data_IF_648597129335
#
_entry.id   IF_648597129335
#
_cell.length_a   1.000
_cell.length_b   1.000
_cell.length_c   1.000
_cell.angle_alpha   90.00
_cell.angle_beta   90.00
_cell.angle_gamma   90.00
#
_symmetry.space_group_name_H-M   'P 1'
#
loop_
_entity.id
_entity.type
_entity.pdbx_description
1 polymer ?
#
# COMPACT_ATOMS: atom_id res chain seq x y z
N UNK A 1 22.79 42.54 -29.16
CA UNK A 1 21.11 41.54 -28.78
C UNK A 1 20.61 40.09 -29.30
N UNK A 2 21.42 40.11 -30.49
CA UNK A 2 20.72 38.92 -31.02
C UNK A 2 21.98 37.37 -30.84
N UNK A 3 23.18 38.15 -30.27
CA UNK A 3 23.82 37.02 -29.21
C UNK A 3 23.24 36.64 -27.95
N UNK A 4 22.81 37.66 -27.38
CA UNK A 4 22.25 37.44 -25.52
C UNK A 4 20.85 36.56 -25.95
N UNK A 5 20.38 36.85 -26.87
CA UNK A 5 19.00 36.31 -27.00
C UNK A 5 19.33 34.61 -27.43
N UNK A 6 20.80 34.04 -28.09
CA UNK A 6 20.93 32.97 -28.33
C UNK A 6 21.30 32.18 -26.74
N UNK A 7 22.10 32.86 -26.08
CA UNK A 7 22.67 31.96 -25.11
C UNK A 7 21.59 32.02 -24.07
N UNK A 8 20.56 33.11 -23.87
CA UNK A 8 19.58 32.73 -23.02
C UNK A 8 18.81 31.31 -23.74
N UNK A 9 18.65 30.99 -24.88
CA UNK A 9 18.17 30.30 -25.43
C UNK A 9 18.79 29.02 -25.41
N UNK A 10 20.17 29.08 -25.02
CA UNK A 10 20.99 27.68 -25.11
C UNK A 10 20.75 27.29 -24.05
N UNK A 11 20.46 28.64 -22.72
CA UNK A 11 20.69 28.20 -21.41
C UNK A 11 19.26 27.54 -20.90
N UNK A 12 18.12 27.97 -21.53
CA UNK A 12 16.76 27.62 -21.33
C UNK A 12 16.71 26.03 -21.48
N UNK A 13 17.77 25.28 -23.22
CA UNK A 13 17.77 24.24 -23.53
C UNK A 13 18.61 23.50 -22.61
N UNK A 14 19.57 24.14 -21.69
CA UNK A 14 20.49 23.07 -20.75
C UNK A 14 19.65 22.98 -19.23
N UNK A 15 18.48 23.26 -19.30
CA UNK A 15 17.65 23.42 -17.96
C UNK A 15 17.27 22.20 -17.89
N UNK A 16 16.95 21.30 -18.58
CA UNK A 16 16.22 20.04 -18.12
C UNK A 16 16.66 18.86 -17.02
N UNK A 17 16.45 19.80 -16.24
CA UNK A 17 16.77 18.70 -14.90
C UNK A 17 15.79 17.63 -14.78
N UNK A 18 15.84 16.24 -15.50
CA UNK A 18 15.47 15.13 -15.73
C UNK A 18 15.06 14.87 -13.94
N UNK A 19 14.77 15.21 -13.37
CA UNK A 19 14.11 14.54 -12.04
C UNK A 19 14.09 12.89 -12.43
N UNK A 20 14.89 12.46 -11.52
CA UNK A 20 14.59 10.91 -11.65
C UNK A 20 13.28 10.31 -11.54
N UNK A 21 12.90 9.70 -12.29
CA UNK A 21 11.15 9.33 -12.22
C UNK A 21 10.99 8.41 -10.29
N UNK A 22 10.10 8.42 -10.46
CA UNK A 22 9.40 7.34 -9.74
C UNK A 22 9.82 5.69 -9.88
N UNK A 23 10.57 5.26 -9.46
CA UNK A 23 10.82 3.79 -9.69
C UNK A 23 9.43 3.06 -9.14
N UNK A 24 8.97 2.24 -9.86
CA UNK A 24 8.10 1.27 -9.71
C UNK A 24 8.28 -0.13 -9.78
N UNK A 25 8.32 -0.49 -8.22
CA UNK A 25 8.66 -2.20 -8.04
C UNK A 25 7.62 -2.49 -7.49
N UNK A 26 7.28 -4.18 -7.81
CA UNK A 26 6.17 -5.14 -6.91
C UNK A 26 5.17 -4.31 -6.70
N UNK A 27 4.32 -3.01 -7.36
CA UNK A 27 3.51 -2.00 -6.72
C UNK A 27 4.01 -0.81 -5.74
N UNK A 28 4.70 -0.83 -5.19
CA UNK A 28 5.65 0.12 -4.13
C UNK A 28 6.61 1.16 -5.44
N UNK A 29 5.92 2.12 -5.21
CA UNK A 29 6.70 3.57 -5.50
C UNK A 29 7.90 3.80 -4.70
N UNK A 30 9.24 4.23 -5.30
CA UNK A 30 10.08 4.58 -4.92
C UNK A 30 10.19 5.91 -5.31
N UNK A 31 10.62 7.02 -4.39
CA UNK A 31 10.59 8.46 -4.78
C UNK A 31 11.92 9.39 -3.96
N UNK A 32 12.61 10.25 -4.66
CA UNK A 32 13.49 10.91 -3.83
C UNK A 32 14.33 10.00 -3.31
N UNK A 33 14.94 9.17 -3.97
CA UNK A 33 16.00 8.20 -3.51
C UNK A 33 17.11 8.68 -3.82
N UNK A 34 18.22 8.67 -3.08
CA UNK A 34 19.25 9.40 -3.16
C UNK A 34 20.63 8.25 -2.23
N UNK A 35 21.62 8.60 -2.75
CA UNK A 35 22.71 7.96 -2.24
C UNK A 35 24.02 9.30 -2.46
N UNK A 36 24.65 9.36 -0.68
CA UNK A 36 25.73 9.95 -1.08
C UNK A 36 26.33 9.75 0.66
N UNK A 37 27.45 10.14 0.31
CA UNK A 37 28.80 9.89 1.40
C UNK A 37 29.60 11.00 2.35
N UNK A 38 29.23 10.09 3.90
CA UNK A 38 30.25 11.04 4.30
C UNK A 38 31.28 10.48 5.25
N UNK A 39 32.45 11.35 4.77
CA UNK A 39 33.86 10.42 5.05
C UNK A 39 33.41 9.00 4.48
N UNK A 40 33.49 8.18 5.69
CA UNK A 40 33.44 6.86 4.95
C UNK A 40 32.05 5.65 5.21
N UNK A 41 31.01 6.71 5.10
CA UNK A 41 29.71 6.49 5.45
C UNK A 41 28.91 6.53 4.25
N UNK A 42 28.41 5.73 3.27
CA UNK A 42 27.69 5.77 2.14
C UNK A 42 26.43 6.13 2.99
N UNK A 43 25.21 6.63 2.59
CA UNK A 43 24.01 6.64 2.82
C UNK A 43 23.02 6.64 1.93
N UNK A 44 22.30 5.55 1.92
CA UNK A 44 20.80 5.73 0.79
C UNK A 44 19.73 6.11 1.59
N UNK A 45 18.97 7.46 1.27
CA UNK A 45 17.69 7.43 2.11
C UNK A 45 16.63 7.84 -0.13
N UNK A 46 15.51 7.42 0.76
CA UNK A 46 14.13 7.92 -0.18
C UNK A 46 12.52 8.00 0.67
N UNK A 47 11.63 8.15 -0.15
CA UNK A 47 10.67 7.56 0.24
C UNK A 47 9.91 6.36 -0.32
N UNK A 48 9.37 5.41 0.41
CA UNK A 48 8.58 4.42 -0.42
C UNK A 48 6.78 4.50 -0.05
N UNK A 49 5.99 4.92 -1.09
CA UNK A 49 4.59 4.68 -1.30
C UNK A 49 3.88 3.33 -1.97
N UNK A 50 2.80 3.37 -1.30
CA UNK A 50 1.96 1.84 -2.43
C UNK A 50 2.22 0.90 -2.54
N UNK A 51 1.82 0.11 -3.00
CA UNK A 51 2.20 -1.52 -3.08
C UNK A 51 1.29 -2.37 -1.68
N UNK A 52 1.39 -3.57 -1.65
CA UNK A 52 0.84 -4.14 -0.57
C UNK A 52 0.87 -3.91 0.93
N UNK A 53 -0.10 -2.97 1.38
CA UNK A 53 0.50 -2.85 3.11
C UNK A 53 0.62 -4.04 3.42
N UNK A 54 2.12 -4.26 3.72
CA UNK A 54 2.70 -5.55 4.68
C UNK A 54 3.27 -5.32 5.61
N UNK A 55 3.71 -5.83 6.99
CA UNK A 55 4.45 -5.54 8.26
C UNK A 55 5.11 -6.91 8.13
N UNK A 56 6.24 -7.02 7.99
CA UNK A 56 7.53 -6.05 7.88
C UNK A 56 7.77 -6.14 6.83
N UNK A 57 8.42 -5.10 5.77
CA UNK A 57 8.41 -4.55 4.38
C UNK A 57 10.03 -4.56 4.20
N UNK A 58 10.41 -5.55 3.29
CA UNK A 58 12.30 -5.43 2.63
C UNK A 58 12.45 -5.23 1.43
N UNK A 59 13.04 -4.05 1.34
CA UNK A 59 13.61 -3.85 -0.01
C UNK A 59 15.31 -4.03 0.03
N UNK A 60 16.02 -4.20 -1.27
CA UNK A 60 17.57 -4.14 -1.45
C UNK A 60 17.50 -3.10 -2.13
N UNK A 61 18.19 -2.09 -2.47
CA UNK A 61 19.05 -1.19 -2.96
C UNK A 61 20.18 -1.37 -3.43
N UNK A 62 20.38 -1.49 -4.94
CA UNK A 62 21.77 -1.77 -5.52
C UNK A 62 22.05 0.05 -5.88
N UNK A 63 23.31 0.00 -5.35
CA UNK A 63 24.64 1.67 -5.88
C UNK A 63 25.17 1.83 -6.18
N UNK A 64 25.86 1.90 -6.99
CA UNK A 64 26.92 1.78 -8.27
C UNK A 64 27.98 3.31 -7.65
N UNK A 65 29.51 3.13 -7.59
CA UNK A 65 29.93 4.06 -7.66
C UNK A 65 30.79 4.42 -8.86
N UNK A 66 31.53 5.51 -8.99
CA UNK A 66 32.65 5.73 -9.93
C UNK A 66 33.13 4.99 -10.49
N UNK A 67 34.13 3.67 -9.75
CA UNK A 67 34.56 2.94 -10.29
C UNK A 67 33.96 1.71 -10.73
N UNK A 68 32.50 1.80 -10.88
CA UNK A 68 31.85 0.42 -11.87
C UNK A 68 31.24 -0.21 -10.23
N UNK A 69 31.63 -0.37 -8.90
CA UNK A 69 31.47 -1.40 -8.19
C UNK A 69 30.02 -1.09 -7.66
N UNK A 70 29.72 -1.90 -7.04
CA UNK A 70 27.98 -2.24 -6.97
C UNK A 70 27.77 -3.00 -5.33
N UNK A 71 27.26 -1.79 -4.80
CA UNK A 71 27.26 -2.21 -3.08
C UNK A 71 25.50 -2.46 -2.89
N UNK A 72 25.13 -3.47 -2.26
CA UNK A 72 24.20 -3.70 -1.84
C UNK A 72 23.63 -2.84 -0.45
N UNK A 73 22.65 -2.15 -0.17
CA UNK A 73 22.24 -1.83 0.84
C UNK A 73 20.54 -2.10 1.33
N UNK A 74 20.27 -3.06 2.25
CA UNK A 74 19.40 -3.55 2.70
C UNK A 74 18.52 -2.45 4.01
N UNK A 75 17.58 -2.23 3.19
CA UNK A 75 16.17 -1.40 3.94
C UNK A 75 14.81 -1.99 4.51
N UNK A 76 14.84 -2.02 5.91
CA UNK A 76 13.98 -2.65 7.15
C UNK A 76 12.79 -2.04 7.45
N UNK A 77 11.59 -2.06 7.33
CA UNK A 77 10.54 -1.35 7.61
C UNK A 77 9.45 -2.45 8.49
N UNK A 78 9.57 -2.65 9.78
CA UNK A 78 8.93 -3.30 10.89
C UNK A 78 7.73 -3.26 10.74
N UNK A 79 6.86 -1.65 10.16
CA UNK A 79 5.43 -0.84 10.25
C UNK A 79 5.56 -0.20 9.02
N UNK A 80 5.19 -0.70 8.08
CA UNK A 80 4.82 -0.09 6.32
C UNK A 80 3.51 -0.27 6.22
N UNK A 81 2.91 1.10 6.25
CA UNK A 81 1.88 1.67 6.15
C UNK A 81 1.45 1.98 4.36
N UNK A 82 2.62 1.97 3.50
CA UNK A 82 2.20 2.77 2.30
C UNK A 82 2.12 4.11 1.81
N UNK A 83 1.89 5.19 2.88
CA UNK A 83 1.65 6.37 2.63
C UNK A 83 2.99 7.15 2.51
N UNK A 84 3.98 6.43 2.01
CA UNK A 84 4.72 7.60 1.74
C UNK A 84 5.80 7.36 2.76
N UNK A 85 6.14 6.53 3.12
CA UNK A 85 7.55 6.36 4.29
C UNK A 85 8.65 6.85 3.73
N UNK A 86 9.56 7.07 4.97
CA UNK A 86 11.11 7.85 4.73
C UNK A 86 11.35 5.92 4.86
N UNK A 87 12.73 6.26 4.03
CA UNK A 87 13.80 4.61 4.00
C UNK A 87 15.21 5.69 5.03
N UNK A 88 16.02 4.97 5.39
CA UNK A 88 17.39 5.09 5.53
C UNK A 88 18.38 3.95 5.88
N UNK A 89 19.56 3.81 4.74
CA UNK A 89 20.43 2.57 5.40
C UNK A 89 21.61 3.12 4.61
N UNK A 90 22.49 2.37 4.79
CA UNK A 90 24.21 2.77 4.70
C UNK A 90 24.98 1.58 4.92
N UNK A 91 26.45 1.76 4.21
CA UNK A 91 27.21 1.02 4.23
C UNK A 91 28.43 1.91 4.72
N UNK A 92 29.93 1.23 4.60
CA UNK A 92 31.39 1.48 4.72
C UNK A 92 31.81 1.85 3.41
N UNK A 93 32.06 2.61 3.07
CA UNK A 93 33.06 2.28 1.73
C UNK A 93 34.57 3.40 2.02
N UNK A 94 35.90 2.54 1.72
CA UNK A 94 36.70 3.36 2.99
C UNK A 94 37.34 4.56 2.08
N UNK A 95 37.37 4.28 0.47
CA UNK A 95 37.36 5.32 -0.50
C UNK A 95 36.45 6.03 -0.88
N UNK A 96 36.54 7.56 -0.63
CA UNK A 96 35.36 8.13 -1.56
C UNK A 96 35.60 8.18 -2.99
N UNK A 97 34.23 7.92 -3.17
CA UNK A 97 33.80 8.43 -4.58
C UNK A 97 33.29 9.32 -5.33
N UNK A 98 33.43 10.10 -6.32
CA UNK A 98 32.83 11.47 -6.95
C UNK A 98 31.33 11.47 -7.03
N UNK A 99 31.04 10.07 -7.42
CA UNK A 99 29.49 10.19 -7.72
C UNK A 99 28.81 8.49 -6.93
N UNK A 100 27.42 8.93 -6.39
CA UNK A 100 27.16 7.40 -5.69
C UNK A 100 25.52 7.50 -6.70
N UNK A 101 25.49 6.55 -7.55
CA UNK A 101 24.17 6.25 -8.27
C UNK A 101 23.49 4.84 -7.56
N UNK A 102 22.01 4.92 -7.84
CA UNK A 102 20.82 4.12 -7.49
C UNK A 102 20.65 3.29 -8.79
N UNK A 103 20.97 2.29 -9.12
CA UNK A 103 20.90 1.35 -10.18
C UNK A 103 19.74 0.60 -10.50
N UNK A 104 19.37 0.26 -9.36
CA UNK A 104 18.28 -1.53 -9.26
C UNK A 104 17.62 -0.75 -7.70
N UNK A 105 16.92 -1.09 -7.62
CA UNK A 105 15.36 -1.35 -6.26
C UNK A 105 14.99 -2.95 -6.19
N UNK A 106 15.05 -4.17 -5.62
CA UNK A 106 14.66 -4.94 -4.99
C UNK A 106 13.59 -5.37 -4.09
N UNK A 107 12.18 -5.17 -4.70
CA UNK A 107 11.24 -5.73 -2.95
C UNK A 107 11.00 -6.80 -2.64
N UNK A 108 11.73 -7.37 -1.59
CA UNK A 108 11.81 -8.37 -1.41
C UNK A 108 10.82 -8.76 -0.28
N UNK A 109 10.26 -10.23 -0.25
CA UNK A 109 9.07 -10.86 0.39
C UNK A 109 9.72 -10.80 2.01
N UNK A 110 8.50 -10.58 2.40
CA UNK A 110 8.86 -10.79 4.26
C UNK A 110 9.61 -12.53 4.21
N UNK A 111 10.51 -12.55 4.52
CA UNK A 111 11.39 -13.48 5.42
C UNK A 111 10.09 -14.03 6.39
N UNK A 112 10.42 -15.72 6.15
CA UNK A 112 9.10 -16.57 6.53
C UNK A 112 9.66 -16.79 7.75
N UNK A 113 11.14 -16.83 7.82
CA UNK A 113 11.48 -17.23 9.58
C UNK A 113 11.30 -15.80 10.33
N UNK A 114 11.06 -14.36 10.19
CA UNK A 114 10.79 -13.41 10.57
C UNK A 114 9.31 -13.15 11.09
N UNK A 115 8.46 -13.97 9.97
CA UNK A 115 6.77 -14.11 10.58
C UNK A 115 7.21 -14.98 11.62
N UNK A 116 7.62 -15.64 11.82
CA UNK A 116 7.87 -17.55 12.91
C UNK A 116 8.32 -16.83 14.06
N UNK A 117 9.07 -16.12 13.89
CA UNK A 117 10.21 -14.88 15.19
C UNK A 117 8.65 -14.03 15.56
N UNK A 118 8.49 -13.39 15.05
CA UNK A 118 7.22 -12.23 15.50
C UNK A 118 5.75 -13.07 15.89
N UNK A 119 5.50 -13.91 15.59
CA UNK A 119 4.63 -15.12 15.80
C UNK A 119 4.85 -15.63 17.59
N UNK A 120 5.97 -16.22 17.50
CA UNK A 120 6.55 -16.39 18.59
C UNK A 120 6.85 -15.65 19.84
N UNK A 121 6.72 -14.14 19.19
CA UNK A 121 7.27 -13.42 20.90
C UNK A 121 5.95 -12.83 21.26
N UNK A 122 4.39 -12.81 19.55
CA UNK A 122 3.34 -12.49 20.56
C UNK A 122 2.66 -13.63 21.18
N UNK A 123 2.86 -14.51 20.98
CA UNK A 123 2.88 -15.81 22.10
C UNK A 123 3.38 -15.84 23.51
N UNK A 124 4.57 -14.73 23.81
CA UNK A 124 5.86 -14.93 24.99
C UNK A 124 4.83 -13.55 25.85
N UNK A 125 4.54 -12.72 25.51
CA UNK A 125 3.52 -11.71 25.80
C UNK A 125 2.09 -11.80 26.45
N UNK A 126 1.20 -13.04 25.74
CA UNK A 126 0.26 -13.11 26.01
C UNK A 126 -0.20 -13.67 27.65
N UNK A 127 0.97 -15.12 27.98
CA UNK A 127 0.68 -15.93 29.26
C UNK A 127 1.01 -15.44 30.56
N UNK A 128 0.83 -13.79 30.52
CA UNK A 128 1.37 -13.49 31.92
C UNK A 128 0.00 -12.30 32.82
N UNK A 129 -1.00 -12.59 31.98
CA UNK A 129 -2.24 -11.71 32.67
C UNK A 129 -3.07 -12.30 32.41
N UNK A 130 -3.73 -13.73 32.89
CA UNK A 130 -5.21 -13.39 33.52
C UNK A 130 -5.37 -15.21 34.43
N UNK A 131 -6.02 -14.94 35.80
CA UNK A 131 -6.67 -16.34 36.05
C UNK A 131 -7.27 -17.00 35.36
N UNK A 132 -7.52 -18.32 35.48
CA UNK A 132 -8.73 -19.06 35.15
C UNK A 132 -10.39 -18.95 34.46
N UNK A 133 -10.60 -18.78 33.40
CA UNK A 133 -12.02 -19.28 33.26
C UNK A 133 -12.56 -20.31 32.61
N UNK A 134 -13.19 -20.97 32.78
CA UNK A 134 -13.06 -22.44 32.38
C UNK A 134 -13.59 -22.63 30.78
N UNK A 135 -13.10 -23.45 30.05
CA UNK A 135 -13.34 -23.77 28.71
C UNK A 135 -14.17 -23.56 27.96
N UNK A 136 -14.10 -22.74 26.39
CA UNK A 136 -15.44 -22.79 25.22
C UNK A 136 -14.39 -24.38 24.48
N UNK A 137 -15.92 -24.97 24.48
CA UNK A 137 -15.63 -26.42 23.80
C UNK A 137 -15.01 -26.21 22.32
N UNK A 138 -14.35 -27.46 22.02
CA UNK A 138 -13.42 -27.51 20.97
C UNK A 138 -14.17 -26.99 19.55
N UNK A 139 -12.82 -26.24 19.24
CA UNK A 139 -13.38 -25.88 17.63
C UNK A 139 -12.90 -26.71 16.74
N UNK A 140 -13.37 -27.23 15.41
CA UNK A 140 -13.39 -28.45 14.74
C UNK A 140 -12.05 -27.91 14.23
N UNK A 141 -10.95 -28.79 13.50
CA UNK A 141 -10.07 -28.74 12.13
C UNK A 141 -10.31 -28.03 11.33
N UNK A 142 -10.08 -26.41 11.23
CA UNK A 142 -9.80 -25.94 9.80
C UNK A 142 -9.11 -26.72 9.11
N UNK A 143 -10.09 -27.04 7.79
CA UNK A 143 -9.40 -27.52 6.48
C UNK A 143 -8.72 -26.57 6.04
N UNK A 144 -7.93 -26.79 5.22
CA UNK A 144 -7.38 -26.06 3.64
C UNK A 144 -8.29 -24.99 3.50
N UNK A 145 -7.95 -23.78 3.10
CA UNK A 145 -8.76 -22.74 2.63
C UNK A 145 -9.28 -23.01 1.36
N UNK A 146 -10.86 -22.89 2.00
CA UNK A 146 -11.69 -22.96 0.41
C UNK A 146 -11.73 -21.68 0.01
N UNK A 147 -11.77 -21.48 -1.86
CA UNK A 147 -11.38 -21.00 -2.44
C UNK A 147 -13.32 -20.49 -2.87
N UNK A 148 -13.47 -19.65 -2.69
CA UNK A 148 -14.89 -19.18 -2.73
C UNK A 148 -14.70 -18.73 -4.49
N UNK A 149 -16.08 -19.57 -5.12
CA UNK A 149 -16.40 -19.65 -6.10
C UNK A 149 -16.98 -18.28 -6.58
N UNK A 150 -16.56 -17.45 -6.88
CA UNK A 150 -17.06 -16.13 -7.48
C UNK A 150 -18.49 -16.74 -8.58
N UNK A 151 -19.34 -15.71 -8.60
CA UNK A 151 -20.87 -15.86 -9.27
C UNK A 151 -21.96 -16.85 -8.80
N UNK A 152 -22.79 -16.49 -8.03
CA UNK A 152 -24.22 -16.95 -7.83
C UNK A 152 -24.65 -15.39 -8.33
N UNK A 153 -25.93 -16.02 -9.59
CA UNK A 153 -26.77 -15.30 -10.24
C UNK A 153 -27.73 -15.00 -9.06
N UNK A 154 -28.32 -13.59 -8.42
CA UNK A 154 -28.93 -13.53 -7.53
C UNK A 154 -30.17 -12.99 -8.65
N UNK A 155 -31.38 -14.01 -8.08
CA UNK A 155 -32.48 -13.02 -9.02
C UNK A 155 -33.59 -12.86 -7.76
N UNK A 156 -33.33 -11.30 -8.21
CA UNK A 156 -33.81 -10.38 -7.26
C UNK A 156 -34.45 -9.27 -8.05
N UNK A 157 -35.24 -8.07 -7.63
CA UNK A 157 -35.09 -7.06 -8.00
C UNK A 157 -33.95 -6.40 -7.95
N UNK A 158 -33.28 -5.26 -8.94
CA UNK A 158 -31.98 -5.10 -8.71
C UNK A 158 -32.62 -3.50 -8.62
N UNK A 159 -32.00 -2.96 -8.32
CA UNK A 159 -31.70 -1.43 -8.23
C UNK A 159 -30.35 -0.78 -8.61
N UNK A 160 -30.37 0.54 -9.48
CA UNK A 160 -29.19 0.96 -9.49
C UNK A 160 -28.77 1.97 -8.32
N UNK A 161 -27.52 1.73 -8.01
CA UNK A 161 -27.11 2.51 -7.02
C UNK A 161 -25.73 3.58 -7.01
N UNK A 162 -25.63 4.54 -7.30
CA UNK A 162 -24.76 5.77 -7.29
C UNK A 162 -24.22 5.77 -5.92
N UNK A 163 -22.70 5.64 -5.79
CA UNK A 163 -22.09 5.32 -4.74
C UNK A 163 -21.31 7.39 -4.89
N UNK A 164 -21.73 8.18 -4.02
CA UNK A 164 -21.30 9.41 -4.07
C UNK A 164 -19.98 9.42 -2.88
N UNK A 165 -18.74 10.32 -3.24
CA UNK A 165 -17.71 10.29 -2.19
C UNK A 165 -17.00 11.39 -2.67
N UNK A 166 -16.75 12.70 -2.00
CA UNK A 166 -15.55 13.40 -2.09
C UNK A 166 -14.08 13.33 -1.95
N UNK A 167 -14.04 12.23 -1.84
CA UNK A 167 -12.50 11.63 -1.50
C UNK A 167 -12.80 10.23 -2.13
N UNK A 168 -11.21 9.61 -2.70
CA UNK A 168 -11.28 8.23 -2.67
C UNK A 168 -11.62 6.90 -2.09
N UNK A 169 -12.31 6.43 -1.74
CA UNK A 169 -12.71 5.53 -0.88
C UNK A 169 -13.33 3.91 -1.07
N UNK A 170 -13.17 3.25 -0.36
CA UNK A 170 -13.19 1.86 -0.32
C UNK A 170 -14.51 1.16 0.49
N UNK A 171 -15.16 1.12 -0.77
CA UNK A 171 -16.74 0.44 -0.22
C UNK A 171 -17.03 -1.17 -0.20
N UNK A 172 -17.31 -1.96 1.29
CA UNK A 172 -17.64 -3.27 0.82
C UNK A 172 -19.07 -3.10 1.39
N UNK A 173 -20.26 -3.62 0.89
CA UNK A 173 -21.55 -3.96 1.34
C UNK A 173 -21.81 -5.33 1.34
N UNK A 174 -22.16 -5.49 2.72
CA UNK A 174 -22.59 -7.02 3.18
C UNK A 174 -24.41 -7.18 3.45
N UNK A 175 -24.91 -8.10 2.90
CA UNK A 175 -26.06 -8.25 3.64
C UNK A 175 -26.46 -8.29 4.35
N UNK A 176 -27.16 -7.68 5.00
CA UNK A 176 -27.14 -7.71 6.70
C UNK A 176 -27.86 -8.92 7.46
N UNK A 177 -28.75 -9.79 6.57
CA UNK A 177 -29.33 -10.90 6.65
C UNK A 177 -28.74 -12.18 7.06
N UNK A 178 -27.71 -12.39 5.63
CA UNK A 178 -27.13 -13.04 5.21
C UNK A 178 -25.75 -13.36 6.19
N UNK A 179 -25.05 -11.69 6.21
CA UNK A 179 -23.27 -11.60 6.48
C UNK A 179 -22.64 -11.99 5.41
N UNK A 180 -23.29 -12.13 3.84
CA UNK A 180 -22.48 -12.27 2.50
C UNK A 180 -22.18 -10.97 2.15
N UNK A 181 -21.14 -10.74 1.83
CA UNK A 181 -20.27 -10.02 1.45
C UNK A 181 -20.78 -9.84 -0.24
N UNK A 182 -21.42 -9.03 -0.65
CA UNK A 182 -21.81 -8.39 -2.10
C UNK A 182 -21.29 -7.59 -2.95
N UNK A 183 -20.77 -6.65 -2.42
CA UNK A 183 -19.99 -5.96 -3.18
C UNK A 183 -18.69 -5.12 -2.68
N UNK A 184 -17.92 -5.23 -3.47
CA UNK A 184 -16.58 -4.56 -3.01
C UNK A 184 -15.72 -3.53 -3.70
N UNK A 185 -15.79 -2.05 -3.93
CA UNK A 185 -15.75 -1.27 -5.28
C UNK A 185 -14.65 -0.22 -4.17
N UNK A 186 -13.95 0.07 -4.83
CA UNK A 186 -13.30 1.26 -4.60
C UNK A 186 -13.62 2.79 -5.69
N UNK A 187 -14.07 3.54 -4.86
CA UNK A 187 -15.27 4.66 -5.10
C UNK A 187 -14.26 6.00 -4.98
N UNK A 188 -14.13 6.75 -6.19
CA UNK A 188 -13.27 8.03 -6.37
C UNK A 188 -13.89 9.01 -6.77
N UNK A 189 -14.07 10.32 -6.38
CA UNK A 189 -14.72 11.65 -6.52
C UNK A 189 -15.46 11.71 -8.07
N UNK A 190 -15.61 11.40 -8.79
CA UNK A 190 -15.15 11.37 -10.18
C UNK A 190 -15.95 9.95 -10.91
N UNK A 191 -16.22 9.16 -9.91
CA UNK A 191 -17.16 8.26 -10.24
C UNK A 191 -18.28 7.74 -10.20
N UNK A 192 -19.18 8.18 -11.47
CA UNK A 192 -20.43 8.40 -11.58
C UNK A 192 -20.88 7.41 -12.11
N UNK A 193 -20.35 6.08 -11.54
CA UNK A 193 -21.45 4.47 -12.32
C UNK A 193 -22.33 4.25 -11.09
N UNK A 194 -23.52 3.78 -11.86
CA UNK A 194 -24.42 3.30 -11.41
C UNK A 194 -24.15 1.93 -11.36
N UNK A 195 -24.14 1.30 -10.01
CA UNK A 195 -23.65 -0.18 -9.67
C UNK A 195 -25.06 -0.94 -9.22
N UNK A 196 -25.40 -2.28 -9.96
CA UNK A 196 -26.79 -2.97 -9.83
C UNK A 196 -26.70 -3.71 -8.68
N UNK A 197 -27.54 -3.65 -7.79
CA UNK A 197 -27.88 -4.37 -6.49
C UNK A 197 -28.62 -4.86 -6.12
N UNK A 198 -28.62 -6.17 -6.20
CA UNK A 198 -30.15 -6.26 -5.01
C UNK A 198 -31.21 -5.65 -4.22
N UNK A 199 -32.50 -5.33 -4.35
CA UNK A 199 -33.08 -4.84 -2.85
C UNK A 199 -32.67 -5.14 -1.53
N UNK A 200 -32.65 -4.97 -0.96
CA UNK A 200 -32.46 -5.60 0.67
C UNK A 200 -31.98 -3.96 1.74
N UNK A 201 -31.76 -4.85 2.53
CA UNK A 201 -30.93 -4.46 3.93
C UNK A 201 -29.44 -4.95 4.21
N UNK A 202 -28.24 -3.85 3.83
CA UNK A 202 -27.06 -3.40 4.06
C UNK A 202 -26.55 -2.96 4.88
N UNK A 203 -25.22 -3.95 5.38
CA UNK A 203 -24.04 -3.25 6.26
C UNK A 203 -23.31 -2.55 5.33
N UNK A 204 -22.93 -0.70 5.29
CA UNK A 204 -21.87 -0.60 4.27
C UNK A 204 -20.76 -0.19 5.17
N UNK A 205 -19.83 -0.87 4.89
CA UNK A 205 -18.09 -0.45 5.39
C UNK A 205 -17.53 0.85 4.57
N UNK A 206 -16.83 1.61 4.58
CA UNK A 206 -16.30 2.49 4.34
C UNK A 206 -15.03 3.05 4.63
N UNK A 207 -14.29 2.99 3.93
CA UNK A 207 -12.91 3.29 4.48
C UNK A 207 -12.08 3.80 3.43
N UNK A 208 -12.08 5.22 4.36
CA UNK A 208 -11.17 6.32 3.34
C UNK A 208 -9.51 6.61 3.99
N UNK A 209 -8.58 7.68 3.48
CA UNK A 209 -7.13 7.95 3.97
C UNK A 209 -7.97 8.34 5.98
N UNK A 210 -7.23 7.42 6.68
CA UNK A 210 -7.70 8.08 7.86
C UNK A 210 -9.08 8.09 8.53
N UNK A 211 -9.82 7.34 7.74
CA UNK A 211 -11.17 7.08 8.55
C UNK A 211 -11.81 5.93 8.46
N UNK A 212 -12.24 5.10 9.30
CA UNK A 212 -12.89 3.96 8.70
C UNK A 212 -14.86 4.51 9.65
N UNK A 213 -15.84 4.45 8.23
CA UNK A 213 -17.06 4.21 8.67
C UNK A 213 -17.79 3.14 8.93
N UNK A 214 -18.92 3.19 9.63
CA UNK A 214 -19.99 1.83 8.98
C UNK A 214 -21.36 2.20 9.03
N UNK A 215 -22.10 1.86 8.50
CA UNK A 215 -23.81 2.60 8.75
C UNK A 215 -24.54 1.53 7.62
N UNK A 216 -25.57 1.52 7.99
CA UNK A 216 -26.71 0.38 7.48
C UNK A 216 -27.97 1.58 6.97
N UNK A 217 -27.82 0.29 5.68
CA UNK A 217 -28.48 1.47 4.52
C UNK A 217 -29.44 0.22 3.83
N UNK A 218 -30.74 0.52 3.23
CA UNK A 218 -31.91 0.26 3.26
C UNK A 218 -31.91 0.04 1.59
N UNK A 219 -31.25 -0.52 0.32
CA UNK A 219 -32.00 -0.60 -0.60
C UNK A 219 -33.06 -0.61 -1.77
N UNK A 220 -33.97 0.00 -1.73
CA UNK A 220 -35.37 -0.56 -2.24
C UNK A 220 -35.37 1.22 -3.58
N UNK A 221 -36.37 0.65 -4.27
CA UNK A 221 -36.98 1.29 -5.84
C UNK A 221 -35.68 0.91 -6.81
N UNK A 222 -35.86 1.81 -7.70
CA UNK A 222 -35.31 1.73 -8.92
C UNK A 222 -33.85 2.50 -9.17
N UNK A 223 -33.61 3.78 -8.47
CA UNK A 223 -32.27 4.08 -8.47
C UNK A 223 -31.89 5.12 -6.97
N UNK A 224 -31.22 4.81 -6.38
CA UNK A 224 -30.65 5.57 -4.90
C UNK A 224 -29.13 5.86 -5.08
N UNK A 225 -28.90 6.81 -4.79
CA UNK A 225 -27.56 7.58 -4.26
C UNK A 225 -27.07 7.19 -2.85
N UNK A 226 -26.02 6.82 -2.81
CA UNK A 226 -25.81 6.55 -1.58
C UNK A 226 -24.22 7.53 -1.14
N UNK A 227 -24.39 8.42 -0.35
CA UNK A 227 -23.48 9.41 0.35
C UNK A 227 -22.61 8.54 1.25
N UNK A 228 -20.97 8.80 0.48
CA UNK A 228 -20.42 7.75 1.56
C UNK A 228 -19.17 9.18 2.40
N UNK A 229 -19.38 9.81 2.54
CA UNK A 229 -18.67 10.89 3.71
C UNK A 229 -18.82 10.88 5.18
#
# INVERSE_FOLDING_TARGET
>A
MKQACLTLFFLLLCSAAVAEGVWRVKGHAFSNVHAWQKGTEVRVSGRVSGGPVRTPFQAVVHVQNDEGKTHRVTIRKKTFSGQGETFEGGFRAPKRSRWWQIIQIEVVGADPAEIARQAAQSRTMARLATPSSPAPADMPESGPPQCFPIETKTSGEVSRVLFSSMRPVCVTLRNRRSGRLVLMKSVSPHDLENTPLPCGEYSVKIVGDGFVSQKDVSISGQSQVLDLN
#
